data_IF_795930231089
#
_entry.id   IF_795930231089
#
_cell.length_a   1.000
_cell.length_b   1.000
_cell.length_c   1.000
_cell.angle_alpha   90.00
_cell.angle_beta   90.00
_cell.angle_gamma   90.00
#
_symmetry.space_group_name_H-M   'P 1'
#
loop_
_entity.id
_entity.type
_entity.pdbx_description
1 polymer ?
#
# COMPACT_ATOMS: atom_id res chain seq x y z
N UNK A 1 9.28 -17.30 5.74
CA UNK A 1 8.29 -16.79 5.90
C UNK A 1 9.61 -14.97 6.36
N UNK A 2 9.15 -14.30 5.42
CA UNK A 2 9.83 -13.11 5.59
C UNK A 2 8.84 -11.34 5.89
N UNK A 3 9.52 -10.65 6.29
CA UNK A 3 8.38 -9.66 6.87
C UNK A 3 9.45 -8.45 6.25
N UNK A 4 8.79 -7.62 4.96
CA UNK A 4 8.92 -6.47 4.86
C UNK A 4 8.32 -4.98 5.73
N UNK A 5 9.26 -4.59 6.27
CA UNK A 5 8.34 -3.18 7.02
C UNK A 5 9.04 -1.87 5.73
N UNK A 6 8.33 -1.65 5.30
CA UNK A 6 8.05 0.18 4.47
C UNK A 6 7.39 1.48 5.11
N UNK A 7 8.01 2.11 4.38
CA UNK A 7 7.71 3.70 5.24
C UNK A 7 7.13 4.11 3.75
N UNK A 8 6.12 4.06 2.86
CA UNK A 8 6.09 4.80 1.73
C UNK A 8 6.39 6.77 1.93
N UNK A 9 6.71 7.42 0.94
CA UNK A 9 6.34 8.60 0.38
C UNK A 9 5.23 9.39 0.64
N UNK A 10 5.03 10.73 1.85
CA UNK A 10 4.24 11.31 1.62
C UNK A 10 2.83 11.33 0.48
N UNK A 11 1.74 12.24 0.62
CA UNK A 11 1.10 12.37 -0.35
C UNK A 11 1.75 13.77 -1.29
N UNK A 12 2.36 14.64 -0.48
CA UNK A 12 3.39 15.64 -1.19
C UNK A 12 4.41 15.31 -1.95
N UNK A 13 4.80 14.13 -1.53
CA UNK A 13 5.85 13.46 -2.33
C UNK A 13 5.86 13.73 -4.15
N UNK A 14 7.06 13.83 -4.83
CA UNK A 14 7.08 13.76 -6.28
C UNK A 14 6.50 12.48 -6.65
N UNK A 15 5.23 12.80 -7.99
CA UNK A 15 5.08 11.23 -8.17
C UNK A 15 5.80 10.64 -9.01
N UNK A 16 7.08 10.91 -9.51
CA UNK A 16 8.74 10.37 -9.28
C UNK A 16 9.12 9.66 -8.24
N UNK A 17 9.32 10.20 -7.12
CA UNK A 17 9.60 9.23 -6.17
C UNK A 17 8.36 8.56 -5.57
N UNK A 18 8.01 8.56 -5.65
CA UNK A 18 6.08 7.90 -5.06
C UNK A 18 6.76 6.54 -6.19
N UNK A 19 6.32 6.33 -7.34
CA UNK A 19 6.67 5.55 -8.41
C UNK A 19 7.87 4.67 -8.00
N UNK A 20 8.89 5.58 -8.51
CA UNK A 20 10.41 4.65 -8.06
C UNK A 20 9.89 3.37 -6.57
N UNK A 21 9.35 4.12 -5.81
CA UNK A 21 9.56 3.54 -4.55
C UNK A 21 8.53 2.14 -4.16
N UNK A 22 7.00 2.43 -5.06
CA UNK A 22 6.41 0.88 -5.20
C UNK A 22 6.98 0.34 -6.05
N UNK A 23 7.86 0.85 -7.24
CA UNK A 23 8.66 -0.25 -8.17
C UNK A 23 9.56 -0.94 -7.74
N UNK A 24 10.27 -0.66 -6.97
CA UNK A 24 11.32 -1.17 -5.87
C UNK A 24 10.81 -1.75 -5.18
N UNK A 25 9.90 -1.88 -3.85
CA UNK A 25 9.03 -2.67 -3.53
C UNK A 25 8.33 -3.87 -4.07
N UNK A 26 8.09 -3.85 -5.26
CA UNK A 26 7.27 -4.90 -5.54
C UNK A 26 8.11 -5.57 -6.34
N UNK A 27 9.36 -4.86 -6.54
CA UNK A 27 10.28 -6.06 -7.19
C UNK A 27 11.03 -7.17 -6.00
N UNK A 28 10.79 -6.14 -4.99
CA UNK A 28 11.69 -6.85 -3.79
C UNK A 28 10.54 -7.97 -3.49
N UNK A 29 8.99 -7.45 -3.08
CA UNK A 29 8.43 -8.92 -3.04
C UNK A 29 7.75 -9.81 -3.99
N UNK A 30 8.65 -9.35 -5.55
CA UNK A 30 8.79 -11.06 -6.45
C UNK A 30 9.71 -11.60 -6.21
N UNK A 31 10.88 -10.89 -5.68
CA UNK A 31 12.01 -11.92 -5.37
C UNK A 31 11.97 -12.97 -4.32
N UNK A 32 10.82 -13.18 -3.84
CA UNK A 32 10.20 -14.28 -2.87
C UNK A 32 10.41 -15.54 -3.62
N UNK A 33 10.27 -16.95 -2.61
CA UNK A 33 10.38 -17.96 -3.22
C UNK A 33 8.71 -18.05 -3.18
N UNK A 34 7.96 -18.83 -4.38
CA UNK A 34 6.40 -19.19 -3.76
C UNK A 34 6.14 -19.54 -2.56
N UNK A 35 6.57 -20.52 -2.22
CA UNK A 35 6.73 -21.16 -0.97
C UNK A 35 6.87 -20.42 0.72
N UNK A 36 7.14 -19.23 0.82
CA UNK A 36 7.26 -18.37 1.40
C UNK A 36 6.38 -17.23 1.64
N UNK A 37 5.70 -17.53 2.65
CA UNK A 37 4.99 -16.39 4.04
C UNK A 37 5.51 -14.63 3.45
N UNK A 38 5.00 -14.16 3.17
CA UNK A 38 5.60 -12.80 2.96
C UNK A 38 4.77 -11.79 3.56
N UNK A 39 4.94 -10.87 4.66
CA UNK A 39 4.33 -10.30 5.48
C UNK A 39 4.81 -8.78 5.19
N UNK A 40 4.19 -8.25 4.29
CA UNK A 40 4.80 -6.40 4.10
C UNK A 40 3.38 -5.76 5.40
N UNK A 41 4.19 -5.24 5.65
CA UNK A 41 3.48 -3.73 6.85
C UNK A 41 4.54 -2.74 6.87
N UNK A 42 3.67 -1.88 7.96
CA UNK A 42 4.43 -0.48 8.09
C UNK A 42 3.13 0.57 6.88
N UNK A 43 4.04 2.31 7.72
CA UNK A 43 3.24 2.99 7.33
C UNK A 43 3.15 3.17 5.89
N UNK A 44 2.26 3.23 4.63
CA UNK A 44 1.94 3.39 3.56
C UNK A 44 1.61 5.09 2.72
N UNK A 45 1.17 5.34 3.73
CA UNK A 45 1.10 7.01 3.89
C UNK A 45 -0.67 6.97 2.90
N UNK A 46 -1.43 5.71 2.83
CA UNK A 46 -2.04 5.20 1.93
C UNK A 46 -3.49 5.52 2.66
N UNK A 47 -4.55 6.57 1.94
CA UNK A 47 -6.18 6.81 1.69
C UNK A 47 -6.58 5.66 1.29
N UNK A 48 -7.07 4.21 1.71
CA UNK A 48 -7.77 3.59 1.39
C UNK A 48 -9.42 3.11 1.85
N UNK A 49 -10.38 4.38 1.05
CA UNK A 49 -11.51 4.23 1.75
C UNK A 49 -12.13 2.48 2.01
N UNK A 50 -13.01 1.73 2.46
CA UNK A 50 -13.76 2.12 3.53
C UNK A 50 -14.02 1.10 4.87
N UNK A 51 -13.95 1.33 5.81
CA UNK A 51 -14.68 0.58 7.08
C UNK A 51 -15.94 0.84 7.54
N UNK A 52 -16.87 0.18 7.10
CA UNK A 52 -18.37 0.69 7.03
C UNK A 52 -18.53 1.07 8.90
N UNK A 53 -18.46 1.95 9.21
CA UNK A 53 -18.92 2.77 10.38
C UNK A 53 -18.60 4.44 10.21
N UNK A 54 -19.47 5.53 10.12
CA UNK A 54 -19.05 6.84 10.33
C UNK A 54 -18.31 8.11 9.40
N UNK A 55 -18.84 8.78 9.19
CA UNK A 55 -18.37 10.94 8.92
C UNK A 55 -18.47 10.52 7.40
N UNK A 56 -19.30 11.66 7.70
CA UNK A 56 -20.55 11.90 6.18
C UNK A 56 -19.24 13.44 5.50
N UNK A 57 -17.89 13.15 5.48
CA UNK A 57 -17.25 13.70 5.24
C UNK A 57 -16.26 13.49 3.56
N UNK A 58 -16.84 12.27 3.63
CA UNK A 58 -16.91 11.73 2.23
C UNK A 58 -16.30 12.44 0.83
N UNK A 59 -16.27 13.78 0.91
CA UNK A 59 -15.92 14.57 -0.07
C UNK A 59 -14.93 14.65 -1.15
N UNK A 60 -13.61 13.85 -0.73
CA UNK A 60 -12.56 13.21 -1.05
C UNK A 60 -11.94 11.57 -1.53
N UNK A 61 -13.19 11.04 -1.69
CA UNK A 61 -12.59 9.58 -1.28
C UNK A 61 -12.79 9.15 -2.93
N UNK A 62 -11.96 10.12 -3.83
CA UNK A 62 -11.74 8.99 -4.90
C UNK A 62 -10.12 8.82 -4.59
N UNK A 63 -9.99 7.33 -4.65
CA UNK A 63 -8.56 7.54 -4.47
C UNK A 63 -7.58 8.02 -5.64
N UNK A 64 -6.52 8.51 -4.36
CA UNK A 64 -5.44 9.74 -5.30
C UNK A 64 -4.45 9.54 -4.63
N UNK A 65 -3.04 9.35 -5.46
CA UNK A 65 -1.97 9.08 -4.63
C UNK A 65 -1.52 7.80 -4.30
N UNK A 66 -0.90 7.79 -3.09
CA UNK A 66 -0.78 6.87 -2.47
C UNK A 66 -1.41 4.91 -2.63
N UNK A 67 -2.90 5.68 -2.23
CA UNK A 67 -4.03 4.47 -2.05
C UNK A 67 -4.47 4.09 -3.22
N UNK A 68 -3.95 4.55 -4.36
CA UNK A 68 -4.10 3.66 -5.65
C UNK A 68 -2.58 2.84 -5.93
N UNK A 69 -1.70 3.45 -5.55
CA UNK A 69 -0.64 2.49 -5.85
C UNK A 69 -0.40 1.46 -5.05
N UNK A 70 -0.59 1.52 -4.00
CA UNK A 70 -0.96 0.41 -3.08
C UNK A 70 -1.96 -1.10 -3.07
N UNK A 71 -3.30 -0.27 -3.49
CA UNK A 71 -4.22 -1.24 -4.21
C UNK A 71 -3.75 -2.32 -5.73
N UNK A 72 -2.77 -0.98 -6.37
CA UNK A 72 -2.40 -1.90 -7.71
C UNK A 72 -1.23 -3.15 -7.63
N UNK A 73 -0.42 -2.78 -6.58
CA UNK A 73 0.49 -3.57 -6.62
C UNK A 73 0.11 -4.36 -5.33
N UNK A 74 -0.88 -4.42 -4.54
CA UNK A 74 -1.72 -5.55 -3.91
C UNK A 74 -2.13 -6.70 -4.95
N UNK A 75 -2.87 -5.80 -5.96
CA UNK A 75 -3.81 -6.74 -6.94
C UNK A 75 -2.68 -7.51 -7.84
N UNK A 76 -1.69 -6.88 -7.67
CA UNK A 76 -0.69 -7.33 -9.10
C UNK A 76 0.44 -8.42 -8.21
N UNK A 77 0.44 -8.43 -7.34
CA UNK A 77 1.39 -9.35 -5.87
C UNK A 77 0.16 -10.32 -5.67
N UNK A 78 -1.04 -10.34 -5.63
CA UNK A 78 -2.27 -11.14 -5.01
C UNK A 78 -2.20 -11.21 -3.66
N UNK A 79 -1.73 -9.88 -3.21
CA UNK A 79 -2.37 -9.86 -1.60
C UNK A 79 -3.19 -9.33 -0.75
N UNK A 80 -3.27 -9.79 0.44
CA UNK A 80 -4.85 -8.76 0.92
C UNK A 80 -4.14 -7.68 1.90
N UNK A 81 -5.12 -6.45 1.61
CA UNK A 81 -4.45 -5.04 2.38
C UNK A 81 -5.46 -5.39 3.78
N UNK A 82 -4.90 -5.18 4.78
CA UNK A 82 -5.56 -4.92 6.15
C UNK A 82 -4.86 -3.75 6.61
N UNK A 83 -6.08 -2.60 6.94
CA UNK A 83 -5.61 -1.70 7.23
C UNK A 83 -5.25 -1.98 9.15
N UNK A 84 -4.60 -0.93 10.06
CA UNK A 84 -4.65 -1.38 11.44
C UNK A 84 -5.96 -1.04 11.97
N UNK A 85 -6.70 -1.83 13.02
CA UNK A 85 -7.85 -1.31 13.08
C UNK A 85 -7.27 -1.35 15.02
N UNK A 86 -7.70 -0.32 15.48
CA UNK A 86 -7.56 0.25 16.41
C UNK A 86 -8.98 -0.34 17.03
#
# INVERSE_FOLDING_TARGET
MKIICAYAPTEDTSEIEKKTFYEELETLCEKREKKDLLVLMGDFNAKIGREAKWREDIRYTRKIGNGNKLCNMAVRLNMNICSTRY
#
